data_IF_116714655633
#
_entry.id   IF_116714655633
#
_cell.length_a   1.000
_cell.length_b   1.000
_cell.length_c   1.000
_cell.angle_alpha   90.00
_cell.angle_beta   90.00
_cell.angle_gamma   90.00
#
_symmetry.space_group_name_H-M   'P 1'
#
loop_
_entity.id
_entity.type
_entity.pdbx_description
1 polymer ?
#
# COMPACT_ATOMS: atom_id res chain seq x y z
N UNK A 1 -13.84 -30.81 -38.05
CA UNK A 1 -14.81 -31.21 -37.38
C UNK A 1 -13.71 -32.41 -36.72
N UNK A 2 -14.11 -32.88 -35.32
CA UNK A 2 -14.09 -32.03 -34.21
C UNK A 2 -13.90 -32.23 -32.76
N UNK A 3 -12.87 -30.71 -32.33
CA UNK A 3 -13.64 -30.17 -30.83
C UNK A 3 -13.14 -29.37 -30.85
N UNK A 4 -13.43 -27.71 -30.85
CA UNK A 4 -12.60 -27.07 -30.15
C UNK A 4 -13.87 -26.41 -29.54
N UNK A 5 -14.59 -27.20 -28.54
CA UNK A 5 -15.82 -27.46 -27.73
C UNK A 5 -14.91 -27.42 -26.29
N UNK A 6 -13.86 -26.89 -25.82
CA UNK A 6 -13.77 -26.50 -24.29
C UNK A 6 -12.84 -24.85 -23.91
N UNK A 7 -13.23 -24.10 -24.74
CA UNK A 7 -12.64 -22.96 -23.77
C UNK A 7 -14.22 -22.03 -23.68
N UNK A 8 -14.69 -21.93 -22.65
CA UNK A 8 -15.75 -21.29 -22.73
C UNK A 8 -14.98 -19.83 -22.66
N UNK A 9 -16.53 -19.41 -23.50
CA UNK A 9 -16.05 -17.14 -24.21
C UNK A 9 -16.34 -16.61 -22.49
N UNK A 10 -15.18 -16.17 -22.44
CA UNK A 10 -14.88 -14.75 -21.80
C UNK A 10 -16.41 -14.00 -21.99
N UNK A 11 -17.36 -14.65 -21.44
CA UNK A 11 -18.78 -14.01 -21.42
C UNK A 11 -18.35 -13.11 -19.26
N UNK A 12 -17.96 -12.01 -19.59
CA UNK A 12 -17.22 -10.76 -18.77
C UNK A 12 -16.81 -9.72 -18.52
N UNK A 13 -17.54 -8.94 -19.61
CA UNK A 13 -17.23 -7.91 -19.52
C UNK A 13 -17.09 -7.14 -17.97
N UNK A 14 -15.77 -6.70 -17.64
CA UNK A 14 -15.76 -6.22 -16.37
C UNK A 14 -16.50 -4.78 -15.94
N UNK A 15 -17.79 -4.64 -15.85
CA UNK A 15 -18.93 -3.71 -15.40
C UNK A 15 -18.68 -2.94 -14.18
N UNK A 16 -18.42 -1.95 -13.94
CA UNK A 16 -18.28 -0.56 -13.29
C UNK A 16 -19.52 -1.56 -11.79
N UNK A 17 -19.21 -1.28 -10.47
CA UNK A 17 -20.48 -1.37 -9.88
C UNK A 17 -21.44 -2.93 -9.82
N UNK A 18 -21.45 -4.01 -10.75
CA UNK A 18 -21.90 -4.50 -10.93
C UNK A 18 -21.50 -6.33 -10.76
N UNK A 19 -20.17 -6.10 -10.22
CA UNK A 19 -19.56 -7.37 -9.94
C UNK A 19 -19.77 -8.03 -8.34
N UNK A 20 -20.25 -7.06 -7.52
CA UNK A 20 -21.04 -7.66 -6.26
C UNK A 20 -22.11 -6.85 -5.83
N UNK A 21 -23.22 -7.24 -4.92
CA UNK A 21 -23.85 -6.42 -4.61
C UNK A 21 -23.56 -5.48 -3.56
N UNK A 22 -24.21 -4.15 -3.27
CA UNK A 22 -23.87 -2.90 -2.75
C UNK A 22 -23.45 -3.31 -1.15
N UNK A 23 -24.21 -4.73 -0.63
CA UNK A 23 -24.22 -5.14 0.77
C UNK A 23 -23.19 -5.71 1.08
N UNK A 24 -22.03 -5.94 0.11
CA UNK A 24 -21.19 -6.53 0.23
C UNK A 24 -19.83 -5.64 0.63
N UNK A 25 -20.16 -4.29 -0.34
CA UNK A 25 -19.01 -2.91 0.23
C UNK A 25 -19.42 -2.58 1.82
N UNK A 26 -20.72 -2.54 1.80
CA UNK A 26 -21.10 -2.18 3.61
C UNK A 26 -20.66 -3.01 4.47
N UNK A 27 -20.80 -4.48 4.25
CA UNK A 27 -20.08 -5.75 5.12
C UNK A 27 -18.74 -5.29 4.99
N UNK A 28 -18.26 -5.19 4.11
CA UNK A 28 -16.23 -4.82 4.29
C UNK A 28 -15.89 -3.97 5.10
N UNK A 29 -16.34 -2.17 4.03
CA UNK A 29 -16.28 -1.19 4.92
C UNK A 29 -16.68 -0.73 6.40
N UNK A 30 -17.96 -1.39 6.86
CA UNK A 30 -18.06 -1.18 7.95
C UNK A 30 -18.40 -2.39 9.25
N UNK A 31 -18.68 -3.23 8.29
CA UNK A 31 -18.31 -4.67 9.17
C UNK A 31 -16.99 -5.31 9.53
N UNK A 32 -16.62 -5.44 8.35
CA UNK A 32 -15.18 -5.72 8.53
C UNK A 32 -14.21 -4.60 9.23
N UNK A 33 -14.38 -3.79 9.16
CA UNK A 33 -13.85 -2.40 9.95
C UNK A 33 -14.12 -2.81 11.23
N UNK A 34 -15.68 -2.77 12.00
CA UNK A 34 -15.73 -2.66 13.11
C UNK A 34 -15.17 -3.97 14.08
N UNK A 35 -15.52 -5.31 13.18
CA UNK A 35 -14.64 -6.95 13.03
C UNK A 35 -13.46 -6.53 14.21
N UNK A 36 -12.35 -6.15 13.14
CA UNK A 36 -11.05 -5.45 13.41
C UNK A 36 -11.07 -4.76 14.60
N UNK A 37 -11.70 -3.54 14.69
CA UNK A 37 -11.70 -2.51 15.69
C UNK A 37 -11.76 -3.13 16.93
N UNK A 38 -12.62 -4.61 16.85
CA UNK A 38 -13.45 -4.85 18.42
C UNK A 38 -11.88 -6.32 18.61
N UNK A 39 -11.24 -7.11 17.71
CA UNK A 39 -10.46 -7.90 18.03
C UNK A 39 -9.53 -7.06 18.47
N UNK A 40 -8.66 -6.07 17.50
CA UNK A 40 -7.41 -5.65 18.40
C UNK A 40 -7.93 -4.78 19.97
N UNK A 41 -8.88 -3.96 20.18
CA UNK A 41 -9.52 -3.54 21.67
C UNK A 41 -9.61 -4.69 22.24
N UNK A 42 -9.86 -5.78 21.94
CA UNK A 42 -10.00 -7.15 23.12
C UNK A 42 -8.01 -7.25 23.34
N UNK A 43 -7.67 -7.40 22.31
CA UNK A 43 -6.40 -7.69 22.42
C UNK A 43 -5.68 -6.80 23.50
N UNK A 44 -5.81 -5.47 23.41
CA UNK A 44 -5.15 -4.61 23.86
C UNK A 44 -5.60 -4.46 25.32
N UNK A 45 -6.81 -4.73 25.85
CA UNK A 45 -7.36 -4.74 26.76
C UNK A 45 -7.16 -6.22 27.99
N UNK A 46 -6.97 -6.79 27.02
CA UNK A 46 -5.98 -8.46 27.75
C UNK A 46 -5.15 -8.07 27.80
N UNK A 47 -3.74 -7.84 27.12
CA UNK A 47 -2.56 -7.31 27.38
C UNK A 47 -2.52 -6.16 28.63
N UNK A 48 -3.30 -5.17 28.66
CA UNK A 48 -3.47 -4.36 29.93
C UNK A 48 -3.82 -4.86 31.12
N UNK A 49 -4.53 -5.73 30.95
CA UNK A 49 -5.44 -6.84 32.41
C UNK A 49 -3.95 -8.20 32.98
N UNK A 50 -3.25 -8.58 31.84
CA UNK A 50 -2.41 -9.35 32.51
C UNK A 50 -0.69 -8.61 32.38
N UNK A 51 -0.77 -7.94 31.58
CA UNK A 51 0.58 -8.04 31.55
C UNK A 51 1.14 -6.16 32.03
N UNK A 52 -0.02 -5.67 32.81
CA UNK A 52 -0.10 -4.48 33.70
C UNK A 52 0.61 -3.59 32.99
N UNK A 53 0.36 -3.26 31.71
CA UNK A 53 0.92 -1.90 30.57
C UNK A 53 -0.24 -0.83 30.83
N UNK A 54 0.11 0.25 31.64
CA UNK A 54 -1.01 1.36 31.31
C UNK A 54 -0.27 2.10 30.70
N UNK A 55 -0.84 2.57 29.49
CA UNK A 55 -0.88 3.67 28.98
C UNK A 55 -0.65 5.02 28.73
N UNK A 56 0.71 5.29 29.02
CA UNK A 56 1.17 6.69 28.79
C UNK A 56 1.23 7.74 27.77
N UNK A 57 1.05 9.04 27.61
CA UNK A 57 1.73 9.85 26.50
C UNK A 57 2.92 9.12 25.40
N UNK A 58 3.62 8.52 26.29
CA UNK A 58 5.36 8.38 25.33
C UNK A 58 4.64 6.65 25.11
N UNK A 59 3.94 6.25 25.74
CA UNK A 59 3.32 4.90 25.41
C UNK A 59 2.92 4.75 24.30
N UNK A 60 1.76 5.49 24.10
CA UNK A 60 0.94 5.59 22.61
C UNK A 60 1.47 6.43 21.57
N UNK A 61 2.81 7.29 21.59
CA UNK A 61 3.39 7.33 20.67
C UNK A 61 4.67 6.53 20.09
N UNK A 62 5.12 6.13 21.15
CA UNK A 62 6.27 5.40 20.66
C UNK A 62 6.59 3.69 20.58
N UNK A 63 5.56 3.48 21.23
CA UNK A 63 4.93 1.73 21.98
C UNK A 63 6.25 0.95 22.79
N UNK A 64 7.09 2.63 23.63
CA UNK A 64 7.62 2.26 24.48
C UNK A 64 8.96 1.50 23.47
N UNK A 65 9.41 1.96 22.82
CA UNK A 65 10.55 1.85 21.88
C UNK A 65 11.46 0.02 21.88
N UNK A 66 10.02 -0.80 22.28
CA UNK A 66 10.84 -2.63 22.69
C UNK A 66 10.24 -3.15 21.35
N UNK A 67 9.78 -2.76 20.21
CA UNK A 67 9.45 -3.95 18.83
C UNK A 67 10.87 -4.84 18.21
N UNK A 68 11.00 -5.75 18.52
CA UNK A 68 11.84 -6.45 17.81
C UNK A 68 12.01 -7.16 15.97
N UNK A 69 12.61 -6.90 15.74
CA UNK A 69 13.30 -7.25 14.26
C UNK A 69 12.23 -7.81 13.26
N UNK A 70 11.64 -8.69 13.85
CA UNK A 70 10.52 -9.41 13.00
C UNK A 70 9.50 -8.48 12.43
N UNK A 71 9.07 -8.48 13.81
CA UNK A 71 7.48 -7.25 13.80
C UNK A 71 8.20 -6.21 13.68
N UNK A 72 9.52 -5.15 13.48
CA UNK A 72 9.82 -3.95 12.89
C UNK A 72 9.63 -4.50 11.44
N UNK A 73 10.46 -5.55 10.73
CA UNK A 73 9.94 -6.17 9.25
C UNK A 73 9.24 -5.96 8.98
N UNK A 74 7.79 -6.78 9.90
CA UNK A 74 6.74 -7.02 9.17
C UNK A 74 5.78 -5.21 9.35
N UNK A 75 5.82 -4.80 10.06
CA UNK A 75 5.16 -3.32 10.33
C UNK A 75 5.94 -2.13 9.47
N UNK A 76 7.28 -2.32 8.81
CA UNK A 76 7.25 -1.58 7.67
C UNK A 76 6.94 -1.88 6.33
N UNK A 77 7.04 -3.30 5.87
CA UNK A 77 6.21 -3.80 5.44
C UNK A 77 5.01 -3.61 4.87
N UNK A 78 4.32 -3.66 5.98
CA UNK A 78 2.88 -3.22 6.04
C UNK A 78 2.38 -1.41 6.04
N UNK A 79 3.43 -0.84 6.37
CA UNK A 79 3.08 0.70 6.05
C UNK A 79 3.03 1.31 4.72
N UNK A 80 4.05 0.39 4.60
CA UNK A 80 4.34 0.57 2.77
C UNK A 80 3.68 0.25 1.91
N UNK A 81 2.74 -1.14 2.13
CA UNK A 81 1.95 -1.65 1.19
C UNK A 81 0.25 -0.37 1.43
N UNK A 82 0.28 0.66 0.85
CA UNK A 82 -0.24 1.74 0.56
C UNK A 82 -1.04 0.71 -0.06
N UNK A 83 -2.44 1.48 -0.59
CA UNK A 83 -3.99 1.23 -1.63
C UNK A 83 -2.69 1.08 -3.50
N UNK A 84 -1.87 2.43 -2.95
CA UNK A 84 -1.19 2.35 -4.41
C UNK A 84 -0.23 1.44 -4.52
N UNK A 85 0.47 0.98 -3.65
CA UNK A 85 1.14 -0.56 -3.89
C UNK A 85 0.87 -1.31 -4.98
N UNK A 86 -0.44 -1.70 -4.34
CA UNK A 86 -1.49 -2.47 -5.21
C UNK A 86 -1.83 -2.49 -6.24
N UNK A 87 -2.61 -1.03 -6.65
CA UNK A 87 -3.49 -0.80 -7.70
C UNK A 87 -2.53 -0.24 -8.36
N UNK A 88 -1.66 0.86 -8.59
CA UNK A 88 -1.12 1.54 -9.25
C UNK A 88 0.18 0.85 -9.93
N UNK A 89 1.26 -0.12 -9.38
CA UNK A 89 2.05 -1.19 -9.54
C UNK A 89 1.24 -1.75 -10.78
N UNK A 90 -0.09 -2.49 -10.72
CA UNK A 90 -0.29 -3.25 -11.48
C UNK A 90 -1.29 -2.67 -12.63
N UNK A 91 -1.14 -0.91 -12.72
CA UNK A 91 -1.48 -0.32 -13.21
C UNK A 91 -0.49 -0.24 -14.46
N UNK A 92 1.03 0.65 -13.83
CA UNK A 92 2.14 0.24 -15.03
C UNK A 92 2.05 -1.00 -15.25
N UNK A 93 2.02 -2.36 -14.86
CA UNK A 93 1.96 -3.73 -15.29
C UNK A 93 1.30 -3.70 -16.33
N UNK A 94 -0.26 -3.53 -16.72
CA UNK A 94 -1.27 -3.10 -17.47
C UNK A 94 -0.59 -2.70 -18.33
N UNK A 95 0.25 -0.75 -18.19
CA UNK A 95 0.54 -0.14 -19.28
C UNK A 95 1.62 -0.40 -20.12
N UNK A 96 2.54 -1.03 -19.55
CA UNK A 96 4.28 -0.90 -19.61
C UNK A 96 4.45 -2.44 -19.24
N UNK A 97 3.92 -3.34 -19.08
CA UNK A 97 4.77 -4.76 -18.91
C UNK A 97 5.07 -5.05 -17.50
N UNK A 98 6.19 -5.82 -17.40
CA UNK A 98 7.26 -6.09 -16.62
C UNK A 98 7.90 -5.32 -16.10
N UNK A 99 8.14 -4.48 -16.45
CA UNK A 99 9.00 -2.99 -16.47
C UNK A 99 8.55 -2.00 -15.86
N UNK A 100 7.09 -2.07 -15.91
CA UNK A 100 6.38 -1.00 -14.54
C UNK A 100 6.87 -1.76 -13.13
N UNK A 101 5.77 -2.48 -13.00
CA UNK A 101 5.76 -2.91 -11.61
C UNK A 101 7.58 -3.22 -10.89
N UNK A 102 8.22 -3.51 -11.79
CA UNK A 102 10.29 -3.76 -11.24
C UNK A 102 10.73 -2.08 -11.10
N UNK A 103 10.28 -1.00 -12.03
CA UNK A 103 10.61 0.14 -11.64
C UNK A 103 9.51 0.53 -10.21
N UNK A 104 7.99 0.65 -10.04
CA UNK A 104 7.61 0.82 -9.48
C UNK A 104 8.30 0.39 -7.48
N UNK A 105 8.61 -1.04 -7.96
CA UNK A 105 9.03 -1.82 -6.81
C UNK A 105 10.31 -1.45 -6.14
N UNK A 106 11.58 -1.17 -6.83
CA UNK A 106 12.81 -0.85 -6.98
C UNK A 106 12.88 0.45 -6.52
N UNK A 107 12.38 1.57 -6.97
CA UNK A 107 12.47 3.12 -7.20
C UNK A 107 12.05 3.34 -5.59
N UNK A 108 10.86 2.70 -5.03
CA UNK A 108 11.03 2.89 -3.73
C UNK A 108 11.27 2.06 -2.56
N UNK A 109 12.22 1.15 -2.78
CA UNK A 109 13.29 0.44 -2.11
C UNK A 109 14.22 1.05 -1.88
N UNK A 110 14.84 1.51 -2.91
CA UNK A 110 15.66 2.42 -2.45
C UNK A 110 15.58 3.41 -1.45
N UNK A 111 14.17 4.02 -1.33
CA UNK A 111 13.96 5.31 -0.40
C UNK A 111 13.95 4.38 0.95
N UNK A 112 13.41 3.11 1.22
CA UNK A 112 13.36 2.50 2.06
C UNK A 112 14.88 2.06 2.70
N UNK A 113 15.83 1.51 1.71
CA UNK A 113 17.25 1.80 2.40
C UNK A 113 17.77 2.66 2.77
N UNK A 114 17.58 3.54 2.10
CA UNK A 114 18.51 5.37 2.77
C UNK A 114 17.54 5.77 3.56
N UNK A 115 16.30 5.54 4.24
CA UNK A 115 15.25 5.86 5.33
C UNK A 115 16.20 5.32 6.28
N UNK A 116 16.14 4.28 6.33
CA UNK A 116 16.74 3.10 7.51
C UNK A 116 18.73 3.66 7.81
N UNK A 117 19.14 4.50 7.03
CA UNK A 117 20.29 4.82 7.51
C UNK A 117 19.78 6.03 8.17
N UNK A 118 19.01 7.35 8.27
CA UNK A 118 18.92 8.15 9.13
C UNK A 118 18.03 7.54 10.07
N UNK A 119 17.22 6.44 9.92
CA UNK A 119 16.35 5.91 11.49
C UNK A 119 17.61 5.53 12.45
N UNK A 120 19.24 4.87 11.24
CA UNK A 120 20.25 5.05 12.87
C UNK A 120 20.72 6.39 13.50
N UNK A 121 20.57 7.09 12.68
CA UNK A 121 21.31 8.69 12.91
C UNK A 121 20.16 9.29 13.96
N UNK A 122 19.01 8.73 13.70
CA UNK A 122 18.11 9.31 14.61
C UNK A 122 18.17 9.00 16.09
N UNK A 123 18.26 7.45 16.22
CA UNK A 123 18.88 6.65 17.17
C UNK A 123 20.47 6.73 18.40
N UNK A 124 21.22 7.64 17.51
CA UNK A 124 22.28 7.73 17.74
C UNK A 124 22.48 9.21 18.34
N UNK A 125 21.67 10.24 17.67
CA UNK A 125 21.75 11.60 18.35
C UNK A 125 20.76 12.03 18.61
N UNK A 126 19.51 11.67 18.71
CA UNK A 126 18.51 12.11 19.55
C UNK A 126 17.28 10.79 19.91
N UNK A 127 17.73 10.10 20.51
CA UNK A 127 16.82 8.95 21.24
C UNK A 127 15.88 9.38 21.78
N UNK A 128 15.48 10.27 22.51
CA UNK A 128 14.41 10.96 23.07
C UNK A 128 13.57 11.82 22.48
N UNK A 129 13.58 11.68 20.74
CA UNK A 129 12.89 12.66 20.11
C UNK A 129 11.58 11.83 19.43
N UNK A 130 10.76 12.31 19.66
CA UNK A 130 9.22 11.84 19.38
C UNK A 130 8.60 12.21 18.00
N UNK A 131 9.00 13.01 17.28
CA UNK A 131 8.64 13.48 15.79
C UNK A 131 10.12 13.94 15.45
N UNK A 132 10.34 13.87 13.51
CA UNK A 132 11.78 14.43 13.04
C UNK A 132 12.13 15.61 13.31
N UNK A 133 10.90 16.62 13.54
CA UNK A 133 10.68 18.03 13.53
C UNK A 133 11.45 18.38 14.50
N UNK A 134 11.27 17.67 15.97
CA UNK A 134 11.95 18.22 17.27
C UNK A 134 13.78 18.15 16.80
N UNK A 135 13.87 17.42 15.98
CA UNK A 135 15.27 17.71 15.54
C UNK A 135 15.85 18.71 14.56
N UNK A 136 14.66 18.97 13.94
CA UNK A 136 15.03 20.21 12.80
C UNK A 136 14.82 21.56 13.85
N UNK A 137 13.96 21.43 14.61
CA UNK A 137 14.10 22.41 15.29
C UNK A 137 15.58 22.86 16.44
N UNK A 138 15.42 21.80 17.32
CA UNK A 138 17.39 21.82 17.77
C UNK A 138 18.31 21.90 16.22
N UNK A 139 18.23 21.30 15.40
CA UNK A 139 19.50 22.15 14.84
C UNK A 139 19.35 23.17 14.24
N UNK A 140 18.40 24.05 13.42
CA UNK A 140 18.04 25.10 12.84
C UNK A 140 16.98 25.90 13.25
N UNK A 141 16.45 25.91 14.31
CA UNK A 141 15.78 26.82 15.39
C UNK A 141 14.13 27.22 14.65
N UNK A 142 13.35 27.83 15.84
CA UNK A 142 12.03 27.82 15.08
C UNK A 142 11.36 28.05 14.10
N UNK A 143 12.18 28.79 13.38
CA UNK A 143 11.92 29.18 11.71
C UNK A 143 12.17 28.26 10.69
N UNK A 144 12.62 27.70 10.56
CA UNK A 144 12.41 26.17 9.80
C UNK A 144 11.58 24.81 10.14
N UNK A 145 11.39 24.83 11.55
CA UNK A 145 10.49 24.10 12.12
C UNK A 145 9.07 24.14 12.02
N UNK A 146 8.84 25.65 11.56
CA UNK A 146 7.72 25.74 11.54
C UNK A 146 7.60 25.39 9.68
N UNK A 147 8.47 26.00 8.93
CA UNK A 147 8.37 25.65 7.64
C UNK A 147 8.20 24.05 7.24
N UNK A 148 8.73 23.10 7.95
CA UNK A 148 9.07 22.17 7.75
C UNK A 148 7.46 21.23 8.02
N UNK A 149 7.19 21.82 9.66
CA UNK A 149 5.83 21.41 10.24
C UNK A 149 4.68 21.47 9.05
N UNK A 150 4.60 22.88 8.17
CA UNK A 150 4.08 22.79 7.07
C UNK A 150 3.90 21.99 6.29
N UNK A 151 5.05 21.64 5.87
CA UNK A 151 4.96 20.47 4.57
C UNK A 151 4.96 19.03 5.23
N UNK A 152 5.22 18.66 6.60
CA UNK A 152 4.68 17.35 7.23
C UNK A 152 2.95 17.22 7.14
N UNK A 153 2.44 18.24 7.77
CA UNK A 153 0.96 18.29 7.79
C UNK A 153 0.21 17.88 6.47
N UNK A 154 1.09 18.75 5.78
CA UNK A 154 0.39 18.72 3.96
C UNK A 154 0.60 17.24 3.64
N UNK A 155 1.88 16.78 3.80
CA UNK A 155 2.52 15.47 3.32
C UNK A 155 1.16 14.32 3.66
N UNK A 156 0.79 14.18 4.91
CA UNK A 156 0.04 13.55 5.59
C UNK A 156 -1.18 13.83 5.67
N UNK A 157 -1.64 14.84 5.29
CA UNK A 157 -3.05 14.74 4.60
C UNK A 157 -2.84 14.81 2.85
N UNK A 158 -2.14 14.91 2.22
CA UNK A 158 -2.25 14.30 1.01
C UNK A 158 -2.35 12.97 0.56
N UNK A 159 -1.44 11.95 1.36
CA UNK A 159 -1.38 10.73 1.76
C UNK A 159 -2.48 10.10 1.89
N UNK A 160 -3.11 10.76 3.36
CA UNK A 160 -4.31 10.35 3.84
C UNK A 160 -5.32 10.23 3.09
N UNK A 161 -5.75 11.01 2.22
CA UNK A 161 -6.44 11.58 0.92
C UNK A 161 -6.29 10.57 0.03
N UNK A 162 -5.32 10.31 -1.01
CA UNK A 162 -5.26 8.81 -1.68
C UNK A 162 -5.11 7.62 -1.21
N UNK A 163 -5.14 7.93 0.03
CA UNK A 163 -5.08 6.35 0.82
C UNK A 163 -6.79 6.10 0.27
N UNK A 164 -7.36 6.98 1.27
CA UNK A 164 -9.15 7.01 1.10
C UNK A 164 -9.34 6.80 -0.58
N UNK A 165 -9.39 7.44 -1.07
CA UNK A 165 -9.82 7.61 -2.60
C UNK A 165 -9.78 6.96 -3.16
N UNK A 166 -8.12 6.04 -3.02
CA UNK A 166 -8.06 5.03 -3.58
C UNK A 166 -8.89 3.45 -3.45
N UNK A 167 -8.71 3.40 -2.13
CA UNK A 167 -9.75 2.77 -0.99
C UNK A 167 -10.98 2.59 -1.89
N UNK A 168 -12.01 3.73 -1.61
CA UNK A 168 -13.37 4.15 -1.88
C UNK A 168 -13.21 3.98 -3.56
N UNK A 169 -12.76 3.93 -4.42
CA UNK A 169 -12.77 3.56 -6.34
C UNK A 169 -12.56 2.20 -6.25
N UNK A 170 -12.33 1.25 -5.48
CA UNK A 170 -12.22 -0.28 -5.84
C UNK A 170 -13.27 -0.24 -5.06
N UNK A 171 -13.89 0.00 -3.86
CA UNK A 171 -15.15 -0.19 -3.34
C UNK A 171 -16.60 0.12 -4.34
N UNK A 172 -16.35 0.66 -4.70
CA UNK A 172 -17.29 1.43 -5.92
C UNK A 172 -17.39 1.07 -6.85
N UNK A 173 -15.94 0.59 -7.54
CA UNK A 173 -16.01 -0.29 -9.13
C UNK A 173 -16.34 -1.12 -9.04
N UNK A 174 -16.54 -2.18 -7.61
CA UNK A 174 -16.60 -3.87 -7.86
C UNK A 174 -17.89 -3.54 -6.68
N UNK A 175 -18.84 -2.81 -6.22
CA UNK A 175 -20.27 -2.94 -5.46
C UNK A 175 -21.23 -2.18 -5.92
N UNK A 176 -20.52 -0.80 -6.25
CA UNK A 176 -21.44 0.37 -6.66
C UNK A 176 -21.63 1.47 -5.54
N UNK A 177 -21.25 1.08 -4.26
CA UNK A 177 -21.28 2.20 -3.36
C UNK A 177 -20.57 3.44 -3.00
N UNK A 178 -21.17 4.24 -2.94
CA UNK A 178 -20.79 5.83 -3.36
C UNK A 178 -19.48 6.09 -2.36
N UNK A 179 -18.58 6.50 -3.50
CA UNK A 179 -17.16 7.16 -3.33
C UNK A 179 -16.94 7.38 -2.08
N UNK A 180 -17.72 8.98 -1.78
CA UNK A 180 -17.76 9.71 -0.95
C UNK A 180 -18.21 9.12 0.79
N UNK A 181 -19.00 8.20 0.45
CA UNK A 181 -19.44 7.35 1.63
C UNK A 181 -18.35 6.20 1.91
N UNK A 182 -17.89 5.73 0.95
CA UNK A 182 -17.10 4.99 1.44
C UNK A 182 -15.75 5.55 1.87
N UNK A 183 -15.33 6.53 1.63
CA UNK A 183 -14.16 6.87 1.63
C UNK A 183 -14.40 7.91 3.41
N UNK A 184 -15.48 8.37 3.90
CA UNK A 184 -15.70 9.02 5.23
C UNK A 184 -16.17 7.71 6.32
N UNK A 185 -16.31 6.40 5.80
CA UNK A 185 -16.61 5.23 6.39
C UNK A 185 -15.52 4.03 6.50
N UNK A 186 -14.92 3.99 5.56
CA UNK A 186 -13.56 3.53 5.77
C UNK A 186 -12.14 3.63 7.27
N UNK A 187 -12.34 5.00 7.57
CA UNK A 187 -11.26 4.94 8.60
C UNK A 187 -12.32 4.87 10.07
N UNK A 188 -13.66 4.47 9.79
CA UNK A 188 -14.06 4.78 11.52
C UNK A 188 -13.81 3.45 12.22
N UNK A 189 -14.04 2.58 11.74
CA UNK A 189 -13.18 1.37 12.37
C UNK A 189 -11.46 2.10 12.61
N UNK A 190 -10.93 2.47 12.20
CA UNK A 190 -9.26 2.23 12.29
C UNK A 190 -9.28 3.34 13.46
N UNK A 191 -9.89 4.47 13.35
CA UNK A 191 -10.46 5.21 14.15
C UNK A 191 -10.06 4.93 15.93
N UNK A 192 -11.10 3.66 15.96
CA UNK A 192 -11.94 3.05 16.92
C UNK A 192 -10.44 2.67 17.54
N UNK A 193 -9.86 1.41 16.99
CA UNK A 193 -8.73 0.68 17.21
C UNK A 193 -7.25 1.85 18.12
N UNK A 194 -7.47 2.98 17.12
CA UNK A 194 -6.00 3.45 17.15
C UNK A 194 -6.15 4.71 18.27
N UNK A 195 -7.39 5.10 18.86
CA UNK A 195 -7.39 5.74 19.65
C UNK A 195 -7.29 4.58 21.08
N UNK A 196 -7.89 3.32 21.32
CA UNK A 196 -7.82 2.58 22.23
C UNK A 196 -6.35 2.47 22.58
N UNK A 197 -5.50 1.77 21.59
CA UNK A 197 -3.76 1.16 21.70
C UNK A 197 -3.29 1.91 21.44
N UNK A 198 -3.01 3.28 20.23
CA UNK A 198 -1.91 4.04 19.87
C UNK A 198 -1.07 3.39 19.38
N UNK A 199 -0.01 3.56 19.12
CA UNK A 199 1.11 3.00 18.30
C UNK A 199 1.34 1.79 18.71
N UNK A 200 1.29 0.55 19.62
CA UNK A 200 1.65 0.07 19.76
C UNK A 200 0.48 -1.27 19.60
N UNK A 201 -0.71 -0.85 19.38
CA UNK A 201 -1.42 -1.58 19.18
C UNK A 201 -1.81 -1.94 17.32
N UNK A 202 -1.38 -0.65 16.51
CA UNK A 202 -1.51 -0.65 15.21
C UNK A 202 -0.27 -1.53 15.14
N UNK A 203 0.65 -1.71 15.56
CA UNK A 203 2.19 -2.97 15.06
C UNK A 203 1.67 -4.20 14.91
N UNK A 204 0.52 -4.57 16.06
CA UNK A 204 -0.31 -6.09 15.88
C UNK A 204 -1.23 -6.22 14.96
N UNK A 205 -1.84 -4.77 14.77
CA UNK A 205 -3.24 -4.89 13.30
C UNK A 205 -2.38 -4.58 11.95
N UNK A 206 -1.27 -4.16 12.10
CA UNK A 206 -0.26 -4.13 10.85
C UNK A 206 0.07 -5.45 10.63
N UNK A 207 0.37 -6.72 11.67
CA UNK A 207 1.13 -8.00 11.40
C UNK A 207 -0.50 -8.88 10.51
N UNK A 208 -1.68 -8.44 11.12
CA UNK A 208 -2.57 -9.05 10.93
C UNK A 208 -3.04 -8.93 9.64
N UNK A 209 -2.96 -7.16 8.92
CA UNK A 209 -3.06 -6.73 7.60
C UNK A 209 -2.18 -7.66 6.97
N UNK A 210 -0.72 -7.22 6.93
CA UNK A 210 0.06 -7.96 6.44
C UNK A 210 -0.65 -9.26 5.72
N UNK A 211 -0.75 -10.17 7.06
CA UNK A 211 -0.42 -11.49 6.65
C UNK A 211 -2.09 -12.22 5.75
N UNK A 212 -3.01 -11.32 5.90
CA UNK A 212 -4.32 -11.59 5.21
C UNK A 212 -3.86 -11.13 3.53
N UNK A 213 -3.19 -9.57 3.73
CA UNK A 213 -2.69 -9.35 2.05
C UNK A 213 -1.90 -10.24 1.23
N UNK A 214 -0.89 -10.91 2.06
CA UNK A 214 -0.20 -12.15 1.23
C UNK A 214 -0.71 -13.37 1.41
N UNK A 215 -1.92 -13.79 1.96
CA UNK A 215 -2.75 -14.80 1.63
C UNK A 215 -3.26 -14.67 0.52
N UNK A 216 -3.59 -13.21 0.04
CA UNK A 216 -4.62 -12.90 -1.20
C UNK A 216 -3.75 -12.86 -2.06
N UNK A 217 -2.04 -12.63 -2.25
CA UNK A 217 -1.26 -12.30 -3.04
C UNK A 217 -1.31 -13.56 -3.71
N UNK A 218 -0.75 -14.72 -2.59
CA UNK A 218 -0.20 -16.15 -2.45
C UNK A 218 -1.38 -16.88 -3.49
N UNK A 219 -2.74 -16.45 -2.99
CA UNK A 219 -4.51 -17.06 -3.72
C UNK A 219 -4.28 -16.80 -5.27
N UNK A 220 -3.52 -15.66 -5.63
CA UNK A 220 -3.55 -15.03 -7.20
C UNK A 220 -2.47 -15.84 -7.59
N UNK A 221 -1.59 -15.66 -7.40
CA UNK A 221 -0.41 -16.34 -7.89
C UNK A 221 -0.48 -18.17 -7.91
N UNK A 222 -1.18 -18.79 -6.95
CA UNK A 222 -1.78 -20.03 -7.02
C UNK A 222 -2.47 -20.32 -8.44
N UNK A 223 -3.31 -18.87 -8.51
CA UNK A 223 -4.67 -19.07 -9.43
C UNK A 223 -4.32 -19.15 -10.91
N UNK A 224 -3.22 -17.72 -10.57
CA UNK A 224 -2.58 -17.68 -11.97
C UNK A 224 -2.07 -18.35 -12.73
N UNK A 225 -1.30 -19.03 -12.07
CA UNK A 225 -0.19 -19.71 -12.61
C UNK A 225 -0.17 -21.28 -12.36
N UNK A 226 -0.76 -21.63 -11.69
CA UNK A 226 -1.02 -23.42 -11.66
C UNK A 226 -1.99 -23.82 -11.73
N UNK A 227 -3.32 -23.25 -11.36
CA UNK A 227 -4.68 -23.77 -11.02
C UNK A 227 -5.60 -23.76 -12.10
N UNK A 228 -5.66 -22.35 -12.52
CA UNK A 228 -6.62 -21.85 -13.75
C UNK A 228 -6.44 -22.29 -15.26
N UNK A 229 -7.57 -22.86 -15.63
CA UNK A 229 -7.33 -23.24 -16.60
C UNK A 229 -7.49 -22.00 -18.19
N UNK A 230 -8.09 -20.86 -17.76
CA UNK A 230 -8.27 -19.97 -18.33
C UNK A 230 -6.67 -19.28 -18.80
N UNK A 231 -6.43 -18.97 -17.94
CA UNK A 231 -4.41 -18.73 -17.70
C UNK A 231 -3.68 -19.74 -18.94
N UNK A 232 -3.74 -21.06 -18.40
CA UNK A 232 -2.94 -22.16 -19.09
C UNK A 232 -1.60 -22.22 -18.19
N UNK A 233 -1.63 -21.65 -17.08
CA UNK A 233 0.07 -21.42 -16.40
C UNK A 233 1.00 -20.95 -16.81
N UNK A 234 1.64 -21.11 -16.39
CA UNK A 234 2.85 -20.14 -16.60
C UNK A 234 3.46 -20.02 -18.25
N UNK A 235 3.32 -21.35 -19.09
CA UNK A 235 2.90 -21.19 -20.37
C UNK A 235 2.01 -20.61 -21.32
N UNK A 236 1.02 -20.73 -20.68
CA UNK A 236 -0.13 -20.31 -21.04
C UNK A 236 -0.31 -19.10 -21.05
N UNK A 237 0.13 -18.31 -20.18
CA UNK A 237 0.76 -16.85 -19.53
C UNK A 237 1.59 -16.33 -20.77
N UNK A 238 2.67 -17.14 -20.53
CA UNK A 238 3.99 -16.33 -21.89
C UNK A 238 2.91 -16.35 -22.92
N UNK A 239 2.33 -17.51 -23.66
CA UNK A 239 2.10 -17.17 -25.10
C UNK A 239 0.70 -16.47 -25.19
N UNK A 240 0.10 -16.07 -24.34
CA UNK A 240 -1.38 -14.96 -24.23
C UNK A 240 -1.04 -13.61 -24.51
N UNK A 241 0.45 -13.26 -23.24
CA UNK A 241 1.26 -12.00 -23.22
C UNK A 241 2.05 -11.82 -24.86
N UNK A 242 2.24 -13.09 -25.85
CA UNK A 242 3.04 -12.79 -26.84
C UNK A 242 1.85 -12.20 -28.06
N UNK A 243 0.80 -13.13 -28.09
CA UNK A 243 -0.23 -12.92 -28.54
C UNK A 243 -0.96 -11.60 -28.47
N UNK A 244 -0.73 -10.84 -27.38
CA UNK A 244 -1.37 -9.51 -26.71
C UNK A 244 -0.56 -8.65 -27.62
N UNK A 245 1.13 -8.74 -27.15
CA UNK A 245 2.27 -7.71 -27.97
C UNK A 245 1.83 -7.57 -28.88
N UNK A 246 1.32 -8.65 -30.37
CA UNK A 246 1.15 -8.66 -31.42
C UNK A 246 -0.07 -7.88 -31.62
N UNK A 247 -1.55 -8.06 -31.20
CA UNK A 247 -2.42 -7.61 -31.16
C UNK A 247 -2.20 -5.75 -30.83
N UNK A 248 -1.73 -5.95 -29.09
CA UNK A 248 -2.04 -4.21 -28.80
C UNK A 248 -0.48 -4.01 -28.37
N UNK A 249 0.50 -3.71 -29.70
CA UNK A 249 2.15 -3.45 -28.88
C UNK A 249 1.84 -2.40 -28.09
N UNK A 250 2.98 -2.25 -26.99
CA UNK A 250 2.97 -1.73 -26.17
C UNK A 250 4.22 0.08 -27.29
N UNK A 251 2.86 0.80 -27.85
CA UNK A 251 3.85 1.98 -28.22
C UNK A 251 4.13 2.97 -27.53
N UNK A 252 3.62 3.47 -26.39
CA UNK A 252 3.59 4.72 -25.48
C UNK A 252 4.05 4.63 -24.49
N UNK A 253 4.29 5.32 -23.47
CA UNK A 253 5.09 6.26 -24.06
C UNK A 253 6.73 5.46 -24.78
N UNK A 254 7.46 6.96 -25.69
CA UNK A 254 8.61 6.42 -26.23
C UNK A 254 9.61 7.20 -26.15
N UNK A 255 10.62 6.76 -26.31
CA UNK A 255 11.97 7.77 -26.80
C UNK A 255 12.22 8.33 -27.92
N UNK A 256 11.73 7.54 -28.72
CA UNK A 256 11.90 8.39 -30.14
C UNK A 256 10.47 7.83 -31.00
N UNK A 257 10.12 9.11 -31.57
CA UNK A 257 8.82 9.49 -32.10
C UNK A 257 8.93 8.09 -33.41
N UNK A 258 7.83 7.08 -33.34
CA UNK A 258 7.36 6.09 -34.70
C UNK A 258 8.59 4.50 -34.35
N UNK A 259 8.65 4.57 -32.90
CA UNK A 259 9.49 3.42 -32.22
C UNK A 259 8.85 3.22 -31.07
N UNK A 260 8.50 1.73 -30.63
CA UNK A 260 7.70 1.35 -30.47
C UNK A 260 8.34 1.58 -28.63
N UNK A 261 7.47 1.66 -27.62
CA UNK A 261 7.55 1.96 -26.36
C UNK A 261 8.42 1.14 -25.49
N UNK A 262 8.31 0.01 -25.76
CA UNK A 262 8.59 -1.00 -25.07
C UNK A 262 9.48 -2.13 -26.33
N UNK A 263 10.53 -2.39 -26.35
CA UNK A 263 11.27 -3.13 -27.07
C UNK A 263 10.87 -4.28 -28.15
N UNK A 264 9.93 -3.96 -28.72
CA UNK A 264 9.30 -5.24 -30.16
C UNK A 264 8.30 -5.53 -29.63
N UNK A 265 7.24 -4.01 -28.97
CA UNK A 265 6.09 -3.71 -28.13
C UNK A 265 5.91 -4.80 -27.12
N UNK A 266 6.62 -6.10 -26.77
CA UNK A 266 5.96 -6.54 -25.88
C UNK A 266 6.17 -6.25 -24.53
N UNK A 267 5.14 -6.90 -23.81
CA UNK A 267 4.62 -6.64 -22.57
C UNK A 267 5.97 -7.64 -21.26
N UNK A 268 6.73 -8.19 -21.79
CA UNK A 268 8.12 -8.91 -21.20
C UNK A 268 9.23 -8.28 -20.97
N UNK A 269 9.42 -7.23 -22.00
CA UNK A 269 10.84 -6.93 -22.04
C UNK A 269 10.92 -5.83 -20.63
N UNK A 270 11.95 -5.67 -20.22
CA UNK A 270 12.67 -4.73 -19.15
C UNK A 270 12.98 -3.23 -20.29
N UNK A 271 12.88 -3.41 -21.24
CA UNK A 271 13.40 -2.36 -22.58
C UNK A 271 11.88 -1.67 -22.95
N UNK A 272 11.31 -0.67 -21.79
CA UNK A 272 10.96 0.00 -21.42
C UNK A 272 10.70 1.39 -21.12
N UNK A 273 10.52 2.03 -22.19
CA UNK A 273 10.34 4.03 -22.02
C UNK A 273 9.36 4.55 -20.97
N UNK A 274 8.38 3.65 -21.00
CA UNK A 274 7.25 4.03 -20.21
C UNK A 274 7.47 3.21 -18.50
N UNK A 275 8.11 2.68 -18.71
CA UNK A 275 8.80 2.08 -17.56
C UNK A 275 9.87 2.99 -16.53
N UNK A 276 10.64 2.97 -17.72
CA UNK A 276 11.66 3.95 -17.12
C UNK A 276 11.39 5.14 -17.03
N UNK A 277 10.90 6.14 -17.82
CA UNK A 277 10.33 7.34 -17.61
C UNK A 277 9.10 7.36 -16.26
N UNK A 278 8.42 6.23 -15.92
CA UNK A 278 8.00 6.14 -14.56
C UNK A 278 8.81 6.19 -13.53
N UNK A 279 9.75 5.05 -13.66
CA UNK A 279 10.45 4.85 -12.75
C UNK A 279 11.38 5.96 -11.80
N UNK A 280 11.76 6.91 -13.06
CA UNK A 280 12.28 8.16 -12.74
C UNK A 280 11.30 8.58 -11.76
N UNK A 281 10.26 9.21 -12.48
CA UNK A 281 9.22 10.15 -11.78
C UNK A 281 9.14 9.55 -10.21
N UNK A 282 8.92 8.28 -10.10
CA UNK A 282 8.59 7.23 -8.63
C UNK A 282 9.17 7.28 -7.86
N UNK A 283 11.26 7.58 -8.23
CA UNK A 283 12.20 7.70 -7.41
C UNK A 283 11.72 9.14 -6.98
N UNK A 284 11.77 10.30 -8.13
CA UNK A 284 11.84 11.64 -7.47
C UNK A 284 11.16 11.96 -6.53
N UNK A 285 9.53 11.72 -6.73
CA UNK A 285 8.34 12.24 -6.87
C UNK A 285 8.23 11.68 -4.89
N UNK A 286 8.79 10.37 -4.71
CA UNK A 286 8.52 9.69 -3.49
C UNK A 286 9.68 10.09 -2.60
N UNK A 287 10.49 9.99 -2.57
CA UNK A 287 11.42 11.06 -2.06
C UNK A 287 11.05 12.26 -0.50
N UNK A 288 9.93 13.02 -1.31
CA UNK A 288 9.60 13.87 -0.29
C UNK A 288 8.46 13.11 0.65
N UNK A 289 7.60 12.35 -0.22
CA UNK A 289 6.84 11.81 0.65
C UNK A 289 7.54 10.70 1.79
N UNK A 290 8.46 10.35 1.95
CA UNK A 290 9.14 9.29 2.22
C UNK A 290 9.83 9.94 3.88
N UNK A 291 10.67 10.96 3.41
CA UNK A 291 11.35 11.89 4.10
C UNK A 291 10.70 12.80 4.95
N UNK A 292 9.25 13.55 4.71
CA UNK A 292 8.73 14.51 5.31
C UNK A 292 7.49 13.97 6.21
N UNK A 293 7.76 12.79 5.65
CA UNK A 293 5.73 12.26 6.12
C UNK A 293 6.54 11.56 7.45
N UNK A 294 5.53 12.19 8.53
CA UNK A 294 6.04 12.05 10.59
C UNK A 294 5.74 10.09 10.81
N UNK A 295 4.62 9.41 9.23
CA UNK A 295 4.43 8.15 9.43
C UNK A 295 5.68 6.57 9.94
N UNK A 296 6.50 7.27 8.69
CA UNK A 296 7.81 6.60 8.57
C UNK A 296 8.94 7.02 10.03
N UNK A 297 8.75 8.09 10.23
CA UNK A 297 10.01 8.16 11.22
C UNK A 297 9.00 8.15 12.63
N UNK A 298 7.88 8.09 12.90
CA UNK A 298 6.84 7.09 14.04
C UNK A 298 7.66 5.84 14.36
N UNK A 299 7.53 5.14 12.97
CA UNK A 299 8.12 3.78 13.01
C UNK A 299 9.34 3.92 13.45
N UNK A 300 10.42 4.37 12.97
CA UNK A 300 11.70 4.28 13.44
C UNK A 300 11.65 4.85 14.83
N UNK A 301 11.14 5.60 15.65
CA UNK A 301 11.28 6.13 17.02
C UNK A 301 11.10 5.21 17.44
N UNK A 302 9.72 4.18 17.49
CA UNK A 302 9.39 3.24 18.25
C UNK A 302 10.41 1.72 17.65
N UNK A 303 10.97 1.60 17.12
CA UNK A 303 11.84 0.19 16.49
C UNK A 303 13.42 0.43 17.87
N UNK A 304 13.38 -0.62 18.53
CA UNK A 304 14.95 -0.91 18.79
C UNK A 304 16.20 -0.30 18.33
N UNK A 305 17.13 0.25 19.24
CA UNK A 305 18.20 0.62 18.09
C UNK A 305 19.14 -0.61 17.51
N UNK A 306 19.19 -1.82 18.38
CA UNK A 306 19.73 -2.72 17.51
C UNK A 306 19.03 -3.82 16.50
N UNK A 307 17.67 -3.67 16.60
CA UNK A 307 16.91 -3.90 15.76
C UNK A 307 16.29 -3.08 14.31
N UNK A 308 16.93 -1.51 14.34
CA UNK A 308 16.60 -0.50 13.41
C UNK A 308 17.04 -1.18 12.04
N UNK A 309 18.42 -1.54 12.04
CA UNK A 309 18.94 -1.76 11.01
C UNK A 309 18.64 -2.85 10.15
N UNK A 310 18.57 -4.22 10.66
CA UNK A 310 18.54 -5.27 10.46
C UNK A 310 16.23 -5.20 10.05
N UNK A 311 16.08 -4.42 10.61
CA UNK A 311 14.46 -4.41 10.70
C UNK A 311 14.02 -3.53 9.26
N UNK A 312 14.66 -2.07 8.70
CA UNK A 312 14.63 -1.73 7.67
C UNK A 312 15.34 -2.38 6.66
N UNK A 313 16.40 -2.85 6.47
CA UNK A 313 17.03 -3.45 5.32
C UNK A 313 16.13 -4.75 4.92
N UNK A 314 15.70 -5.99 6.21
CA UNK A 314 14.81 -6.88 5.58
C UNK A 314 13.58 -6.34 5.49
N UNK A 315 12.53 -5.54 5.65
CA UNK A 315 11.70 -4.69 5.43
C UNK A 315 11.07 -4.07 3.92
N UNK A 316 12.89 -3.72 3.48
CA UNK A 316 12.82 -2.66 2.33
C UNK A 316 12.87 -4.08 1.61
N UNK A 317 13.58 -4.69 1.76
CA UNK A 317 14.00 -6.22 1.06
C UNK A 317 12.68 -6.90 0.43
N UNK A 318 11.77 -7.36 1.71
CA UNK A 318 10.62 -8.26 1.65
C UNK A 318 9.35 -7.26 1.09
N UNK A 319 9.69 -5.88 0.99
CA UNK A 319 8.49 -5.11 0.90
C UNK A 319 8.56 -4.91 -0.67
N UNK A 320 9.61 -4.58 -2.00
CA UNK A 320 9.78 -5.05 -3.18
C UNK A 320 9.12 -6.45 -3.68
N UNK A 321 8.71 -7.32 -3.16
CA UNK A 321 7.91 -8.62 -3.31
C UNK A 321 6.67 -8.39 -3.54
N UNK A 322 6.14 -7.53 -2.84
CA UNK A 322 4.54 -7.81 -2.64
C UNK A 322 4.26 -6.50 -3.93
N UNK A 323 4.42 -4.96 -4.21
CA UNK A 323 3.95 -4.81 -5.55
C UNK A 323 4.49 -5.55 -6.35
N UNK A 324 5.14 -6.08 -6.83
CA UNK A 324 6.25 -6.73 -8.10
C UNK A 324 5.62 -8.07 -8.00
N UNK A 325 4.97 -8.84 -7.18
CA UNK A 325 4.52 -10.11 -7.05
C UNK A 325 2.97 -9.80 -7.84
N UNK A 326 2.74 -8.83 -6.87
CA UNK A 326 0.79 -8.96 -7.07
C UNK A 326 0.63 -8.43 -8.98
N UNK A 327 1.53 -7.27 -9.00
CA UNK A 327 1.06 -6.56 -9.97
C UNK A 327 1.75 -7.52 -11.56
N UNK A 328 2.98 -8.02 -11.52
CA UNK A 328 3.54 -9.24 -12.58
C UNK A 328 2.45 -10.27 -12.35
N UNK A 329 1.55 -10.52 -11.80
CA UNK A 329 0.72 -11.85 -11.63
C UNK A 329 -0.68 -10.48 -12.15
N UNK A 330 -1.58 -10.32 -11.60
CA UNK A 330 -2.50 -9.86 -12.13
C UNK A 330 -2.84 -8.38 -12.69
N UNK A 331 -1.68 -7.38 -12.89
CA UNK A 331 -1.78 -6.41 -14.07
C UNK A 331 -1.32 -7.07 -15.40
N UNK A 332 -0.53 -8.55 -15.57
CA UNK A 332 0.02 -9.15 -16.76
C UNK A 332 -1.46 -9.73 -16.84
N UNK A 333 -2.43 -10.37 -16.02
CA UNK A 333 -3.42 -11.14 -16.00
C UNK A 333 -4.31 -10.00 -16.47
N UNK A 334 -4.56 -8.92 -16.51
CA UNK A 334 -5.23 -8.52 -17.30
C UNK A 334 -5.08 -8.03 -18.63
N UNK A 335 -3.73 -8.42 -18.97
CA UNK A 335 -3.35 -7.75 -20.18
C UNK A 335 -3.09 -9.38 -20.86
N UNK A 336 -3.50 -10.23 -20.32
CA UNK A 336 -3.06 -11.67 -21.16
C UNK A 336 -4.66 -12.14 -21.04
N UNK A 337 -5.77 -11.66 -20.22
CA UNK A 337 -7.24 -12.22 -20.75
C UNK A 337 -7.61 -10.79 -21.59
N UNK A 338 -7.08 -9.92 -22.31
CA UNK A 338 -8.06 -8.63 -23.05
C UNK A 338 -8.72 -8.16 -22.19
N UNK A 339 -8.62 -7.65 -20.56
CA UNK A 339 -9.69 -6.83 -20.23
C UNK A 339 -9.54 -5.82 -20.13
N UNK A 340 -10.55 -5.30 -21.05
CA UNK A 340 -11.00 -4.47 -21.63
C UNK A 340 -11.28 -2.95 -20.33
N UNK A 341 -10.52 -2.09 -20.43
CA UNK A 341 -9.96 -1.02 -19.37
C UNK A 341 -10.31 0.45 -20.09
N UNK A 342 -11.20 1.03 -19.71
CA UNK A 342 -11.42 2.94 -20.42
C UNK A 342 -10.07 3.28 -19.47
N UNK A 343 -9.47 4.74 -20.15
CA UNK A 343 -8.06 5.37 -19.55
C UNK A 343 -8.45 5.70 -18.09
N UNK A 344 -10.19 5.97 -18.08
CA UNK A 344 -10.05 6.55 -16.53
C UNK A 344 -10.26 5.20 -15.48
N UNK A 345 -10.63 4.21 -15.82
CA UNK A 345 -10.52 2.73 -14.94
C UNK A 345 -9.42 2.80 -14.83
N UNK A 346 -8.70 2.77 -15.53
CA UNK A 346 -6.83 2.35 -15.61
C UNK A 346 -6.13 3.46 -14.47
N UNK A 347 -6.75 4.89 -15.01
CA UNK A 347 -6.24 6.26 -13.93
C UNK A 347 -7.11 5.76 -12.49
N UNK A 348 -8.30 5.46 -12.05
CA UNK A 348 -8.79 4.88 -10.93
C UNK A 348 -8.27 3.67 -10.11
N UNK A 349 -7.20 3.08 -10.44
CA UNK A 349 -6.53 1.80 -10.20
C UNK A 349 -7.06 0.03 -10.20
N UNK A 350 -8.39 0.33 -11.57
CA UNK A 350 -9.09 -0.71 -11.57
C UNK A 350 -8.86 -1.90 -11.87
N UNK A 351 -7.57 -1.91 -12.52
CA UNK A 351 -6.96 -3.09 -13.12
C UNK A 351 -6.77 -4.38 -12.29
N UNK A 352 -6.24 -4.43 -11.03
CA UNK A 352 -5.95 -5.39 -10.17
C UNK A 352 -7.81 -5.87 -10.16
N UNK A 353 -9.18 -5.27 -9.52
CA UNK A 353 -10.00 -5.53 -9.34
C UNK A 353 -10.98 -6.01 -10.57
N UNK A 354 -10.63 -5.68 -12.08
CA UNK A 354 -10.88 -5.83 -13.07
C UNK A 354 -10.70 -7.28 -13.59
N UNK A 355 -9.16 -7.34 -13.42
CA UNK A 355 -8.77 -8.95 -13.75
C UNK A 355 -9.11 -9.97 -12.80
N UNK A 356 -8.97 -9.87 -11.42
CA UNK A 356 -9.48 -10.95 -10.09
C UNK A 356 -10.80 -11.17 -10.86
N UNK A 357 -12.03 -9.88 -11.05
CA UNK A 357 -13.16 -10.63 -11.43
C UNK A 357 -13.52 -11.54 -12.93
N UNK A 358 -12.62 -11.28 -13.95
CA UNK A 358 -12.66 -11.95 -14.74
C UNK A 358 -12.33 -13.31 -14.53
N UNK A 359 -10.81 -14.05 -13.78
CA UNK A 359 -10.52 -14.93 -13.58
C UNK A 359 -11.54 -15.48 -12.55
N UNK A 360 -11.97 -14.53 -11.51
CA UNK A 360 -12.31 -15.61 -10.24
C UNK A 360 -13.70 -15.45 -10.18
N UNK A 361 -14.63 -14.35 -10.56
CA UNK A 361 -15.72 -13.92 -10.45
C UNK A 361 -15.83 -12.89 -8.87
N UNK A 362 -17.03 -13.72 -8.12
CA UNK A 362 -17.16 -12.58 -6.86
C UNK A 362 -16.08 -13.03 -5.98
N UNK A 363 -15.56 -13.70 -5.98
CA UNK A 363 -14.38 -14.44 -5.10
C UNK A 363 -13.40 -13.63 -5.33
N UNK A 364 -12.90 -13.46 -6.54
CA UNK A 364 -11.71 -12.75 -6.74
C UNK A 364 -11.58 -11.28 -6.50
N UNK A 365 -13.12 -10.68 -6.88
CA UNK A 365 -13.41 -9.15 -6.37
C UNK A 365 -13.41 -9.14 -4.77
N UNK A 366 -13.88 -10.38 -4.23
CA UNK A 366 -14.00 -10.23 -2.27
C UNK A 366 -12.88 -9.89 -1.78
N UNK A 367 -11.71 -10.62 -2.54
CA UNK A 367 -10.13 -10.70 -2.04
C UNK A 367 -9.46 -9.35 -2.80
N UNK A 368 -9.94 -8.85 -3.63
CA UNK A 368 -8.95 -7.55 -4.03
C UNK A 368 -10.19 -6.58 -2.74
N UNK A 369 -10.89 -6.36 -2.66
CA UNK A 369 -11.68 -5.79 -1.60
C UNK A 369 -11.20 -6.09 -0.12
N UNK A 370 -10.95 -7.19 0.40
CA UNK A 370 -10.54 -7.48 2.01
C UNK A 370 -9.02 -7.12 1.47
N UNK A 371 -8.43 -7.52 0.45
CA UNK A 371 -6.30 -6.91 0.89
C UNK A 371 -6.35 -5.39 0.11
N UNK A 372 -7.40 -4.86 -0.19
CA UNK A 372 -7.51 -3.45 -0.33
C UNK A 372 -7.68 -2.55 0.89
N UNK A 373 -8.91 -2.90 1.51
CA UNK A 373 -9.39 -2.55 2.90
C UNK A 373 -8.02 -2.94 3.97
N UNK A 374 -7.42 -3.83 4.14
CA UNK A 374 -6.28 -4.43 4.59
C UNK A 374 -5.06 -3.26 4.60
N UNK A 375 -5.06 -3.03 3.47
CA UNK A 375 -3.93 -2.08 2.73
C UNK A 375 -4.29 -0.48 3.23
N UNK A 376 -5.45 -0.07 3.05
CA UNK A 376 -5.91 1.01 3.40
C UNK A 376 -6.31 1.64 4.77
N UNK A 377 -6.44 0.77 5.89
CA UNK A 377 -6.89 0.98 7.30
C UNK A 377 -5.37 0.48 7.93
N UNK A 378 -4.41 -0.17 7.13
CA UNK A 378 -2.81 -0.19 8.36
C UNK A 378 -2.69 1.18 7.74
N UNK A 379 -2.28 1.54 6.93
CA UNK A 379 -1.46 2.63 6.72
C UNK A 379 -2.46 4.16 6.93
N UNK A 380 -3.59 4.08 6.83
CA UNK A 380 -4.70 5.26 7.36
C UNK A 380 -3.78 5.09 9.08
N UNK A 381 -4.07 4.08 9.78
CA UNK A 381 -3.85 4.34 11.15
C UNK A 381 -2.51 4.82 11.13
N UNK A 382 -1.34 4.68 10.43
CA UNK A 382 -0.12 5.06 10.80
C UNK A 382 -0.16 6.98 10.57
N UNK A 383 -0.86 7.34 9.25
CA UNK A 383 -1.23 8.51 9.34
C UNK A 383 -2.00 9.03 10.77
N UNK A 384 -2.72 8.87 10.80
CA UNK A 384 -3.33 9.33 11.94
C UNK A 384 -2.43 9.52 13.34
N UNK A 385 -2.05 8.14 13.48
CA UNK A 385 -1.03 8.47 14.89
C UNK A 385 0.35 9.82 14.62
N UNK A 386 0.79 9.78 13.07
CA UNK A 386 1.48 11.08 12.36
C UNK A 386 1.27 12.22 12.64
N UNK A 387 0.28 12.45 12.45
CA UNK A 387 -0.42 14.23 12.61
C UNK A 387 -1.27 13.99 14.11
N UNK A 388 -1.11 13.29 15.02
CA UNK A 388 -1.56 13.66 16.21
C UNK A 388 0.00 13.91 16.82
N UNK A 389 1.15 13.04 16.56
CA UNK A 389 2.28 13.01 17.30
C UNK A 389 2.65 14.46 17.28
N UNK A 390 2.47 15.25 15.41
CA UNK A 390 3.01 16.84 15.29
C UNK A 390 2.65 17.69 15.73
N UNK A 391 0.88 17.49 15.95
CA UNK A 391 -0.32 18.09 16.61
C UNK A 391 0.30 18.39 18.63
N UNK A 392 0.58 17.41 18.87
CA UNK A 392 0.82 17.36 20.47
C UNK A 392 2.09 18.09 20.60
N UNK A 393 3.30 17.61 20.03
CA UNK A 393 4.65 17.43 20.31
C UNK A 393 5.07 18.72 19.59
N UNK A 394 4.98 19.43 18.07
CA UNK A 394 5.22 19.99 17.91
C UNK A 394 4.70 21.55 17.39
N UNK A 395 3.53 21.05 18.13
CA UNK A 395 2.29 22.48 17.72
C UNK A 395 1.95 22.63 19.74
N UNK A 396 1.74 21.66 20.15
CA UNK A 396 0.95 22.02 21.65
C UNK A 396 1.99 22.17 22.45
N UNK A 397 2.82 21.06 22.46
CA UNK A 397 3.78 21.37 23.76
C UNK A 397 4.79 21.97 23.13
N UNK A 398 5.47 22.32 22.15
CA UNK A 398 6.22 23.40 21.65
C UNK A 398 5.86 24.55 21.63
N UNK A 399 4.73 25.43 21.43
CA UNK A 399 4.49 26.43 21.44
C UNK A 399 3.55 27.25 22.23
N UNK A 400 2.24 26.37 22.57
CA UNK A 400 0.95 26.57 23.39
C UNK A 400 1.17 26.19 24.59
N UNK A 401 2.31 25.00 25.39
CA UNK A 401 2.19 24.72 26.88
C UNK A 401 3.19 23.75 26.53
N UNK A 402 4.91 24.38 26.86
CA UNK A 402 5.97 23.99 27.08
C UNK A 402 6.01 22.86 28.17
N UNK A 403 4.93 23.18 29.49
CA UNK A 403 4.82 22.82 30.33
C UNK A 403 4.22 20.99 30.35
N UNK A 404 3.81 20.80 29.27
CA UNK A 404 3.23 19.75 28.88
C UNK A 404 4.03 18.43 29.20
N UNK A 405 3.32 17.19 30.08
CA UNK A 405 4.18 16.07 30.49
C UNK A 405 3.22 14.84 29.99
#
# INVERSE_FOLDING_TARGET
MPYADAAGAIEGEFKLGEVLDESVGWFIVVGLGMVFAGIISAEIKIEEKYLGNMQSSEGFNTAGRIIKTGLTAAAIVSAWTWAATLLQSSTVAYLYGVSGPFWYAAGATIQVLLFGILAIELKRKAPNAHTFLEIIRARFGAGTHKIFLGFALTCNMIVTGMLLLGGAAVVNGLTGMDISLAAFLIPVGVMIYTLVGGLKATFVADYMHTVIIFIVILTFVAMVFFISPITGGIEGMYNKLVEAAALNPVLEPTFVEGEPGNAMGAYLTMASAGGLIFGVINIVGNFGTVFVDQAYWQRAIAAQPSSTVKGFLLGGMCWFAIPFTLATTMGLTAVALDVELTPEQVQLGLTVPAAASVLMGEIGAIMVLVMLFMAVTSAGSAELIAVSSLLTYDIYRTYKNPNAT
#
